data_IF_786755223309
#
_entry.id   IF_786755223309
#
_cell.length_a   1.000
_cell.length_b   1.000
_cell.length_c   1.000
_cell.angle_alpha   90.00
_cell.angle_beta   90.00
_cell.angle_gamma   90.00
#
_symmetry.space_group_name_H-M   'P 1'
#
loop_
_entity.id
_entity.type
_entity.pdbx_description
1 polymer ?
2 branched ?
3 non-polymer ?
4 non-polymer ?
5 water ?
#
# COMPACT_ATOMS: atom_id res chain seq x y z
N UNK A 1 16.44 -17.86 -5.23
CA UNK A 1 15.17 -18.62 -5.40
C UNK A 1 14.09 -18.01 -4.50
N UNK A 2 13.17 -18.84 -4.02
CA UNK A 2 12.14 -18.42 -3.08
C UNK A 2 12.87 -18.55 -1.77
N UNK A 3 14.00 -19.24 -1.84
CA UNK A 3 14.86 -19.47 -0.70
C UNK A 3 15.58 -18.21 -0.32
N UNK A 4 15.95 -17.39 -1.30
CA UNK A 4 16.62 -16.16 -0.96
C UNK A 4 15.62 -15.23 -0.28
N UNK A 5 14.38 -15.22 -0.78
CA UNK A 5 13.35 -14.39 -0.16
C UNK A 5 13.04 -14.90 1.24
N UNK A 6 12.88 -16.22 1.38
CA UNK A 6 12.59 -16.77 2.70
C UNK A 6 13.76 -16.51 3.63
N UNK A 7 14.91 -16.30 3.02
CA UNK A 7 16.16 -16.03 3.70
C UNK A 7 16.20 -14.69 4.42
N UNK A 8 15.46 -13.72 3.88
CA UNK A 8 15.43 -12.37 4.44
C UNK A 8 14.19 -12.11 5.26
N UNK A 9 13.35 -13.12 5.30
CA UNK A 9 12.16 -13.01 6.11
C UNK A 9 12.60 -13.14 7.57
N UNK A 10 11.78 -12.60 8.47
CA UNK A 10 12.07 -12.68 9.87
C UNK A 10 11.84 -14.12 10.31
N UNK A 11 12.77 -14.66 11.11
CA UNK A 11 12.63 -16.03 11.60
C UNK A 11 11.64 -15.99 12.75
N UNK A 12 10.46 -16.56 12.55
CA UNK A 12 9.43 -16.55 13.58
C UNK A 12 9.31 -17.82 14.41
N UNK A 13 8.67 -17.67 15.56
CA UNK A 13 8.46 -18.75 16.50
C UNK A 13 7.31 -18.34 17.44
N UNK A 14 6.72 -19.33 18.09
CA UNK A 14 5.61 -19.08 19.01
C UNK A 14 5.95 -17.93 19.95
N UNK A 15 4.97 -17.09 20.22
CA UNK A 15 5.20 -15.95 21.09
C UNK A 15 5.43 -14.65 20.35
N UNK A 16 5.91 -14.73 19.11
CA UNK A 16 6.16 -13.51 18.35
C UNK A 16 4.86 -12.86 17.90
N UNK A 17 4.94 -11.59 17.53
CA UNK A 17 3.76 -10.85 17.06
C UNK A 17 4.14 -9.69 16.17
N UNK A 18 3.25 -9.37 15.24
CA UNK A 18 3.49 -8.29 14.30
C UNK A 18 3.03 -8.60 12.90
N UNK A 19 3.48 -7.80 11.94
CA UNK A 19 3.10 -7.97 10.54
C UNK A 19 3.53 -9.31 9.97
N UNK A 20 4.71 -9.76 10.40
CA UNK A 20 5.28 -11.01 9.94
C UNK A 20 4.40 -12.20 10.31
N UNK A 21 3.96 -12.24 11.57
CA UNK A 21 3.12 -13.34 12.02
C UNK A 21 1.85 -13.31 11.20
N UNK A 22 1.34 -12.10 10.97
CA UNK A 22 0.14 -11.92 10.18
C UNK A 22 0.31 -12.47 8.76
N UNK A 23 1.44 -12.13 8.13
CA UNK A 23 1.71 -12.61 6.78
C UNK A 23 1.82 -14.13 6.85
N UNK A 24 2.52 -14.63 7.86
CA UNK A 24 2.67 -16.06 8.04
C UNK A 24 1.29 -16.70 8.09
N UNK A 25 0.43 -16.17 8.97
CA UNK A 25 -0.92 -16.69 9.16
C UNK A 25 -1.74 -16.71 7.87
N UNK A 26 -1.61 -15.67 7.08
CA UNK A 26 -2.34 -15.58 5.84
C UNK A 26 -1.89 -16.63 4.84
N UNK A 27 -0.57 -16.72 4.66
CA UNK A 27 0.00 -17.70 3.75
C UNK A 27 -0.42 -19.11 4.19
N UNK A 28 -0.44 -19.34 5.49
CA UNK A 28 -0.85 -20.64 5.98
C UNK A 28 -2.26 -20.91 5.43
N UNK A 29 -3.17 -20.00 5.69
CA UNK A 29 -4.54 -20.15 5.23
C UNK A 29 -4.62 -20.37 3.73
N UNK A 30 -3.92 -19.54 2.98
CA UNK A 30 -3.89 -19.63 1.52
C UNK A 30 -3.23 -20.90 1.01
N UNK A 31 -2.67 -21.65 1.94
CA UNK A 31 -2.00 -22.92 1.64
C UNK A 31 -2.86 -24.11 2.07
N UNK A 32 -3.97 -23.82 2.75
CA UNK A 32 -4.85 -24.88 3.19
C UNK A 32 -4.81 -25.18 4.68
N UNK A 33 -3.88 -24.58 5.39
CA UNK A 33 -3.79 -24.80 6.82
C UNK A 33 -4.42 -23.60 7.51
N UNK A 34 -5.67 -23.78 7.92
CA UNK A 34 -6.38 -22.69 8.58
C UNK A 34 -5.90 -22.42 9.98
N UNK A 35 -5.63 -21.15 10.25
CA UNK A 35 -5.18 -20.72 11.56
C UNK A 35 -6.13 -19.62 11.99
N UNK A 36 -7.33 -19.64 11.40
CA UNK A 36 -8.33 -18.65 11.70
C UNK A 36 -7.98 -17.33 11.04
N UNK A 37 -8.60 -16.24 11.51
CA UNK A 37 -8.32 -14.94 10.93
C UNK A 37 -6.94 -14.50 11.40
N UNK A 38 -6.14 -13.95 10.49
CA UNK A 38 -4.78 -13.48 10.79
C UNK A 38 -4.84 -12.32 11.79
N UNK A 39 -4.31 -12.54 12.99
CA UNK A 39 -4.34 -11.50 14.01
C UNK A 39 -2.96 -10.98 14.40
N UNK A 40 -1.92 -11.57 13.83
CA UNK A 40 -0.58 -11.10 14.14
C UNK A 40 0.04 -11.66 15.41
N UNK A 41 -0.62 -12.62 16.06
CA UNK A 41 -0.06 -13.24 17.27
C UNK A 41 0.21 -14.72 17.03
N UNK A 42 1.49 -15.07 17.03
CA UNK A 42 1.94 -16.44 16.82
C UNK A 42 1.60 -17.29 18.05
N UNK A 43 0.38 -17.81 18.11
CA UNK A 43 -0.01 -18.64 19.23
C UNK A 43 0.07 -20.13 18.98
N UNK A 44 -0.78 -20.89 19.65
CA UNK A 44 -0.84 -22.35 19.54
C UNK A 44 -1.38 -22.87 18.22
N UNK A 45 -2.48 -22.27 17.76
CA UNK A 45 -3.08 -22.68 16.51
C UNK A 45 -2.10 -22.52 15.36
N UNK A 46 -1.42 -21.37 15.32
CA UNK A 46 -0.46 -21.10 14.27
C UNK A 46 0.71 -22.06 14.43
N UNK A 47 1.12 -22.27 15.68
CA UNK A 47 2.23 -23.16 15.95
C UNK A 47 1.94 -24.57 15.43
N UNK A 48 0.78 -25.11 15.78
CA UNK A 48 0.42 -26.47 15.33
C UNK A 48 0.35 -26.57 13.81
N UNK A 49 -0.29 -25.59 13.20
CA UNK A 49 -0.42 -25.59 11.76
C UNK A 49 0.97 -25.53 11.10
N UNK A 50 1.87 -24.77 11.71
CA UNK A 50 3.22 -24.66 11.18
C UNK A 50 3.91 -26.02 11.25
N UNK A 51 3.87 -26.66 12.41
CA UNK A 51 4.51 -27.95 12.60
C UNK A 51 4.02 -28.97 11.57
N UNK A 52 2.70 -29.06 11.47
CA UNK A 52 2.03 -29.95 10.53
C UNK A 52 2.42 -29.61 9.10
N UNK A 53 2.50 -28.31 8.78
CA UNK A 53 2.88 -27.88 7.45
C UNK A 53 4.33 -28.30 7.13
N UNK A 54 5.19 -28.21 8.15
CA UNK A 54 6.60 -28.58 8.03
C UNK A 54 6.72 -30.10 7.85
N UNK A 55 5.86 -30.84 8.56
CA UNK A 55 5.89 -32.28 8.45
C UNK A 55 5.35 -32.72 7.10
N UNK A 56 4.27 -32.09 6.64
CA UNK A 56 3.73 -32.49 5.35
C UNK A 56 4.68 -32.16 4.20
N UNK A 57 5.71 -31.37 4.45
CA UNK A 57 6.63 -30.99 3.38
C UNK A 57 8.10 -31.37 3.58
N UNK A 58 8.36 -32.25 4.55
CA UNK A 58 9.72 -32.68 4.79
C UNK A 58 10.64 -31.51 5.14
N UNK A 59 10.19 -30.68 6.07
CA UNK A 59 10.98 -29.54 6.53
C UNK A 59 11.30 -29.82 7.99
N UNK A 60 12.41 -29.29 8.50
CA UNK A 60 12.72 -29.48 9.91
C UNK A 60 11.49 -28.98 10.66
N UNK A 61 10.67 -29.93 11.12
CA UNK A 61 9.42 -29.61 11.81
C UNK A 61 9.51 -29.37 13.31
N UNK A 62 10.11 -28.24 13.70
CA UNK A 62 10.23 -27.89 15.12
C UNK A 62 9.29 -26.72 15.46
N UNK A 63 8.58 -26.21 14.46
CA UNK A 63 7.66 -25.12 14.68
C UNK A 63 8.23 -23.74 14.37
N UNK A 64 9.53 -23.68 14.10
CA UNK A 64 10.17 -22.42 13.77
C UNK A 64 10.14 -22.16 12.26
N UNK A 65 9.71 -20.96 11.90
CA UNK A 65 9.60 -20.58 10.50
C UNK A 65 10.83 -19.79 10.04
N UNK A 66 11.67 -20.47 9.26
CA UNK A 66 12.87 -19.87 8.73
C UNK A 66 12.87 -19.85 7.21
N UNK A 67 14.05 -19.71 6.63
CA UNK A 67 14.22 -19.65 5.18
C UNK A 67 13.43 -20.72 4.44
N UNK A 68 13.68 -21.96 4.80
CA UNK A 68 13.02 -23.07 4.14
C UNK A 68 11.52 -23.13 4.26
N UNK A 69 10.98 -22.74 5.41
CA UNK A 69 9.54 -22.77 5.60
C UNK A 69 8.89 -21.63 4.82
N UNK A 70 9.47 -20.43 4.93
CA UNK A 70 8.96 -19.29 4.19
C UNK A 70 8.96 -19.67 2.71
N UNK A 71 10.08 -20.24 2.26
CA UNK A 71 10.23 -20.65 0.86
C UNK A 71 9.13 -21.61 0.45
N UNK A 72 8.75 -22.51 1.34
CA UNK A 72 7.70 -23.48 1.05
C UNK A 72 6.33 -22.82 0.97
N UNK A 73 6.12 -21.80 1.79
CA UNK A 73 4.84 -21.10 1.79
C UNK A 73 4.66 -20.28 0.51
N UNK A 74 5.73 -19.61 0.08
CA UNK A 74 5.67 -18.80 -1.13
C UNK A 74 5.47 -19.69 -2.35
N UNK A 75 5.77 -20.97 -2.18
CA UNK A 75 5.66 -21.93 -3.27
C UNK A 75 4.34 -22.67 -3.33
N UNK A 76 3.70 -22.87 -2.18
CA UNK A 76 2.43 -23.60 -2.12
C UNK A 76 1.14 -22.77 -2.02
N UNK A 77 1.23 -21.51 -1.63
CA UNK A 77 0.01 -20.71 -1.47
C UNK A 77 -0.65 -20.44 -2.82
N UNK A 78 -1.97 -20.31 -2.81
CA UNK A 78 -2.69 -20.02 -4.05
C UNK A 78 -3.40 -18.66 -3.88
N UNK A 79 -3.02 -17.67 -4.71
CA UNK A 79 -3.61 -16.34 -4.66
C UNK A 79 -5.11 -16.35 -4.82
N UNK A 80 -5.83 -15.72 -3.89
CA UNK A 80 -7.31 -15.67 -3.94
C UNK A 80 -7.78 -14.72 -5.05
N UNK A 81 -6.90 -13.82 -5.48
CA UNK A 81 -7.19 -12.87 -6.57
C UNK A 81 -5.93 -12.65 -7.39
N UNK A 82 -5.60 -13.59 -8.28
CA UNK A 82 -4.40 -13.41 -9.09
C UNK A 82 -4.50 -12.14 -9.92
N UNK A 83 -3.44 -11.33 -9.93
CA UNK A 83 -3.44 -10.08 -10.65
C UNK A 83 -3.78 -10.16 -12.14
N UNK A 84 -3.45 -11.27 -12.79
CA UNK A 84 -3.77 -11.39 -14.20
C UNK A 84 -5.26 -11.17 -14.44
N UNK A 85 -6.07 -11.28 -13.40
CA UNK A 85 -7.51 -11.08 -13.54
C UNK A 85 -7.73 -9.60 -13.88
N UNK A 86 -6.78 -8.76 -13.47
CA UNK A 86 -6.85 -7.34 -13.76
C UNK A 86 -6.20 -7.12 -15.12
N UNK A 87 -6.94 -6.59 -16.09
CA UNK A 87 -6.41 -6.35 -17.43
C UNK A 87 -5.40 -5.20 -17.53
N UNK A 88 -4.45 -5.33 -18.45
CA UNK A 88 -3.44 -4.29 -18.69
C UNK A 88 -4.18 -3.24 -19.51
N UNK A 89 -3.77 -1.96 -19.40
CA UNK A 89 -4.46 -0.96 -20.20
C UNK A 89 -3.95 -1.03 -21.63
N UNK A 90 -4.83 -0.81 -22.60
CA UNK A 90 -4.43 -0.88 -24.00
C UNK A 90 -3.54 0.29 -24.45
N UNK A 91 -3.07 1.08 -23.48
CA UNK A 91 -2.22 2.23 -23.78
C UNK A 91 -1.77 2.93 -22.50
N UNK A 92 -0.53 3.42 -22.52
CA UNK A 92 0.04 4.13 -21.37
C UNK A 92 -0.35 5.59 -21.55
N UNK A 93 -0.26 6.38 -20.48
CA UNK A 93 -0.59 7.81 -20.56
C UNK A 93 -1.99 8.04 -21.09
N UNK A 94 -2.93 7.17 -20.75
CA UNK A 94 -4.30 7.31 -21.24
C UNK A 94 -5.38 7.04 -20.18
N UNK A 95 -6.12 8.08 -19.81
CA UNK A 95 -7.20 7.96 -18.82
C UNK A 95 -8.24 6.95 -19.27
N UNK A 96 -8.63 7.05 -20.54
CA UNK A 96 -9.62 6.14 -21.10
C UNK A 96 -9.12 4.70 -21.12
N UNK A 97 -7.81 4.53 -21.15
CA UNK A 97 -7.21 3.19 -21.20
C UNK A 97 -7.07 2.55 -19.83
N UNK A 98 -7.03 3.39 -18.80
CA UNK A 98 -6.88 2.94 -17.42
C UNK A 98 -8.21 2.65 -16.74
N UNK A 99 -9.28 3.23 -17.26
CA UNK A 99 -10.60 3.03 -16.67
C UNK A 99 -10.95 1.56 -16.48
N UNK A 100 -11.04 0.78 -17.58
CA UNK A 100 -11.39 -0.63 -17.44
C UNK A 100 -10.51 -1.30 -16.39
N UNK A 101 -9.25 -0.87 -16.31
CA UNK A 101 -8.35 -1.41 -15.34
C UNK A 101 -8.82 -1.05 -13.93
N UNK A 102 -9.15 0.22 -13.73
CA UNK A 102 -9.59 0.71 -12.43
C UNK A 102 -10.94 0.11 -12.03
N UNK A 103 -11.74 -0.21 -13.02
CA UNK A 103 -13.05 -0.81 -12.78
C UNK A 103 -12.87 -2.22 -12.22
N UNK A 104 -11.85 -2.91 -12.71
CA UNK A 104 -11.56 -4.27 -12.26
C UNK A 104 -11.02 -4.22 -10.85
N UNK A 105 -10.14 -3.26 -10.59
CA UNK A 105 -9.55 -3.10 -9.27
C UNK A 105 -10.62 -2.68 -8.28
N UNK A 106 -11.63 -1.93 -8.75
CA UNK A 106 -12.70 -1.55 -7.81
C UNK A 106 -13.44 -2.82 -7.40
N UNK A 107 -13.88 -3.61 -8.38
CA UNK A 107 -14.59 -4.86 -8.08
C UNK A 107 -13.76 -5.78 -7.18
N UNK A 108 -12.44 -5.79 -7.38
CA UNK A 108 -11.58 -6.63 -6.56
C UNK A 108 -11.23 -6.08 -5.17
N UNK A 109 -11.13 -4.77 -5.02
CA UNK A 109 -10.76 -4.16 -3.75
C UNK A 109 -11.85 -3.39 -3.02
N UNK A 110 -12.84 -2.89 -3.77
CA UNK A 110 -13.90 -2.12 -3.18
C UNK A 110 -13.75 -0.63 -3.45
N UNK A 111 -12.51 -0.18 -3.60
CA UNK A 111 -12.22 1.24 -3.85
C UNK A 111 -12.75 1.70 -5.21
N UNK A 112 -13.48 2.81 -5.19
CA UNK A 112 -14.10 3.37 -6.39
C UNK A 112 -13.12 3.83 -7.48
N UNK A 113 -13.39 3.41 -8.72
CA UNK A 113 -12.49 3.71 -9.83
C UNK A 113 -12.18 5.20 -10.02
N UNK A 114 -13.18 6.04 -9.82
CA UNK A 114 -13.00 7.48 -9.95
C UNK A 114 -11.84 7.95 -9.08
N UNK A 115 -11.83 7.46 -7.84
CA UNK A 115 -10.78 7.82 -6.91
C UNK A 115 -9.45 7.34 -7.45
N UNK A 116 -9.44 6.11 -7.97
CA UNK A 116 -8.22 5.53 -8.53
C UNK A 116 -7.76 6.33 -9.74
N UNK A 117 -8.71 6.67 -10.62
CA UNK A 117 -8.43 7.43 -11.82
C UNK A 117 -7.84 8.79 -11.48
N UNK A 118 -8.34 9.41 -10.41
CA UNK A 118 -7.87 10.73 -10.00
C UNK A 118 -6.41 10.65 -9.58
N UNK A 119 -6.12 9.74 -8.66
CA UNK A 119 -4.77 9.54 -8.16
C UNK A 119 -3.76 9.31 -9.29
N UNK A 120 -4.04 8.34 -10.15
CA UNK A 120 -3.16 8.02 -11.26
C UNK A 120 -2.93 9.26 -12.09
N UNK A 121 -3.99 10.03 -12.27
CA UNK A 121 -3.92 11.24 -13.07
C UNK A 121 -2.98 12.27 -12.42
N UNK A 122 -3.18 12.53 -11.12
CA UNK A 122 -2.38 13.52 -10.41
C UNK A 122 -0.96 13.07 -10.11
N UNK A 123 -0.72 11.78 -10.16
CA UNK A 123 0.60 11.26 -9.83
C UNK A 123 1.50 10.94 -11.02
N UNK A 124 0.91 10.61 -12.17
CA UNK A 124 1.71 10.24 -13.32
C UNK A 124 1.04 10.62 -14.62
N UNK A 125 -0.01 11.44 -14.54
CA UNK A 125 -0.70 11.79 -15.76
C UNK A 125 -0.89 10.49 -16.56
N UNK A 126 -1.14 9.40 -15.83
CA UNK A 126 -1.39 8.08 -16.41
C UNK A 126 -0.23 7.34 -17.05
N UNK A 127 0.99 7.78 -16.79
CA UNK A 127 2.14 7.09 -17.34
C UNK A 127 2.52 6.12 -16.23
N UNK A 128 2.16 4.85 -16.39
CA UNK A 128 2.46 3.84 -15.37
C UNK A 128 3.92 3.40 -15.35
N UNK A 129 4.72 4.00 -16.23
CA UNK A 129 6.11 3.64 -16.32
C UNK A 129 7.01 4.77 -15.85
N UNK A 130 6.42 5.93 -15.54
CA UNK A 130 7.18 7.10 -15.11
C UNK A 130 7.87 6.98 -13.76
N UNK A 131 9.07 7.54 -13.68
CA UNK A 131 9.90 7.53 -12.49
C UNK A 131 10.31 8.96 -12.15
N UNK A 132 9.76 9.50 -11.06
CA UNK A 132 10.06 10.86 -10.62
C UNK A 132 11.57 11.13 -10.59
N UNK A 133 11.99 12.24 -11.20
CA UNK A 133 13.40 12.62 -11.23
C UNK A 133 13.84 13.14 -9.86
N UNK A 134 12.88 13.33 -8.98
CA UNK A 134 13.13 13.86 -7.64
C UNK A 134 13.27 12.84 -6.51
N UNK A 135 12.78 11.62 -6.72
CA UNK A 135 12.83 10.59 -5.69
C UNK A 135 12.64 9.16 -6.21
N UNK A 136 12.19 8.27 -5.33
CA UNK A 136 11.93 6.86 -5.68
C UNK A 136 10.65 6.75 -6.52
N UNK A 137 9.65 7.56 -6.16
CA UNK A 137 8.35 7.60 -6.83
C UNK A 137 8.33 7.02 -8.24
N UNK A 138 7.52 5.98 -8.44
CA UNK A 138 7.44 5.32 -9.73
C UNK A 138 6.07 4.74 -10.09
N UNK A 139 5.66 4.96 -11.35
CA UNK A 139 4.41 4.42 -11.82
C UNK A 139 3.17 5.27 -11.61
N UNK A 140 2.03 4.69 -12.00
CA UNK A 140 0.73 5.32 -11.89
C UNK A 140 0.48 5.97 -10.53
N UNK A 141 0.86 5.26 -9.47
CA UNK A 141 0.65 5.74 -8.12
C UNK A 141 1.89 6.31 -7.43
N UNK A 142 2.94 6.54 -8.22
CA UNK A 142 4.18 7.11 -7.72
C UNK A 142 4.54 6.55 -6.35
N UNK A 143 4.62 5.24 -6.27
CA UNK A 143 4.98 4.57 -5.05
C UNK A 143 6.45 4.76 -4.77
N UNK A 144 6.78 5.08 -3.52
CA UNK A 144 8.17 5.22 -3.16
C UNK A 144 8.66 3.78 -3.11
N UNK A 145 9.96 3.60 -2.97
CA UNK A 145 10.52 2.26 -2.92
C UNK A 145 10.25 1.62 -1.56
N UNK A 146 10.27 2.44 -0.51
CA UNK A 146 10.06 1.92 0.83
C UNK A 146 8.66 1.40 1.09
N UNK A 147 7.67 2.29 1.00
CA UNK A 147 6.31 1.89 1.25
C UNK A 147 5.86 0.80 0.27
N UNK A 148 6.42 0.81 -0.93
CA UNK A 148 6.03 -0.21 -1.88
C UNK A 148 6.38 -1.57 -1.30
N UNK A 149 7.61 -1.71 -0.81
CA UNK A 149 8.05 -2.97 -0.25
C UNK A 149 7.09 -3.43 0.85
N UNK A 150 6.80 -2.54 1.80
CA UNK A 150 5.90 -2.88 2.89
C UNK A 150 4.52 -3.25 2.35
N UNK A 151 4.16 -2.67 1.23
CA UNK A 151 2.88 -2.96 0.64
C UNK A 151 2.86 -4.32 -0.03
N UNK A 152 3.94 -4.63 -0.73
CA UNK A 152 4.09 -5.90 -1.42
C UNK A 152 4.21 -7.06 -0.47
N UNK A 153 4.69 -6.81 0.74
CA UNK A 153 4.86 -7.91 1.66
C UNK A 153 3.61 -8.22 2.47
N UNK A 154 2.73 -7.25 2.64
CA UNK A 154 1.53 -7.50 3.40
C UNK A 154 0.29 -7.79 2.56
N UNK A 155 0.33 -7.45 1.28
CA UNK A 155 -0.84 -7.66 0.44
C UNK A 155 -0.56 -8.44 -0.82
N UNK A 156 0.70 -8.51 -1.21
CA UNK A 156 1.06 -9.24 -2.42
C UNK A 156 0.44 -10.61 -2.63
N UNK A 157 0.54 -11.47 -1.61
CA UNK A 157 0.01 -12.83 -1.71
C UNK A 157 -1.45 -12.80 -2.14
N UNK A 158 -2.18 -11.84 -1.59
CA UNK A 158 -3.60 -11.64 -1.85
C UNK A 158 -3.86 -11.60 -3.36
N UNK A 159 -2.86 -11.13 -4.11
CA UNK A 159 -2.98 -11.02 -5.56
C UNK A 159 -1.90 -11.82 -6.31
N UNK A 160 -1.19 -12.66 -5.57
CA UNK A 160 -0.15 -13.49 -6.15
C UNK A 160 1.18 -12.83 -6.47
N UNK A 161 1.66 -12.00 -5.56
CA UNK A 161 2.94 -11.34 -5.78
C UNK A 161 3.75 -11.36 -4.48
N UNK A 162 4.67 -12.32 -4.42
CA UNK A 162 5.52 -12.54 -3.25
C UNK A 162 6.55 -11.47 -3.03
N UNK A 163 7.49 -11.39 -3.97
CA UNK A 163 8.58 -10.44 -3.86
C UNK A 163 8.73 -9.58 -5.11
N UNK A 164 9.41 -8.46 -4.94
CA UNK A 164 9.70 -7.51 -6.03
C UNK A 164 10.91 -6.72 -5.53
N UNK A 165 12.07 -7.39 -5.39
CA UNK A 165 13.33 -6.81 -4.93
C UNK A 165 13.62 -5.46 -5.56
N UNK A 166 13.63 -5.43 -6.89
CA UNK A 166 13.89 -4.22 -7.65
C UNK A 166 12.79 -3.17 -7.44
N UNK A 167 11.61 -3.62 -6.99
CA UNK A 167 10.51 -2.69 -6.81
C UNK A 167 10.03 -2.31 -8.20
N UNK A 168 10.46 -3.09 -9.19
CA UNK A 168 10.12 -2.85 -10.59
C UNK A 168 8.67 -3.10 -10.96
N UNK A 169 7.91 -3.75 -10.09
CA UNK A 169 6.50 -4.01 -10.40
C UNK A 169 5.68 -2.74 -10.35
N UNK A 170 6.26 -1.68 -9.79
CA UNK A 170 5.59 -0.39 -9.71
C UNK A 170 5.34 0.13 -11.12
N UNK A 171 6.10 -0.40 -12.08
CA UNK A 171 5.95 0.01 -13.47
C UNK A 171 4.80 -0.77 -14.11
N UNK A 172 4.28 -1.74 -13.38
CA UNK A 172 3.16 -2.54 -13.88
C UNK A 172 1.87 -1.87 -13.44
N UNK A 173 1.05 -1.43 -14.40
CA UNK A 173 -0.20 -0.76 -14.06
C UNK A 173 -1.13 -1.57 -13.15
N UNK A 174 -1.29 -2.85 -13.47
CA UNK A 174 -2.15 -3.73 -12.68
C UNK A 174 -1.78 -3.76 -11.21
N UNK A 175 -0.62 -4.31 -10.88
CA UNK A 175 -0.22 -4.39 -9.49
C UNK A 175 -0.12 -3.04 -8.78
N UNK A 176 0.11 -1.98 -9.55
CA UNK A 176 0.20 -0.63 -8.98
C UNK A 176 -1.17 -0.20 -8.48
N UNK A 177 -2.19 -0.43 -9.30
CA UNK A 177 -3.57 -0.08 -8.94
C UNK A 177 -3.99 -0.88 -7.71
N UNK A 178 -3.72 -2.19 -7.72
CA UNK A 178 -4.08 -3.07 -6.60
C UNK A 178 -3.50 -2.56 -5.30
N UNK A 179 -2.20 -2.32 -5.31
CA UNK A 179 -1.52 -1.83 -4.14
C UNK A 179 -2.05 -0.43 -3.79
N UNK A 180 -2.33 0.36 -4.83
CA UNK A 180 -2.85 1.70 -4.62
C UNK A 180 -4.15 1.66 -3.83
N UNK A 181 -5.04 0.78 -4.26
CA UNK A 181 -6.33 0.60 -3.59
C UNK A 181 -6.16 0.13 -2.15
N UNK A 182 -5.18 -0.74 -1.92
CA UNK A 182 -4.94 -1.24 -0.57
C UNK A 182 -4.43 -0.14 0.34
N UNK A 183 -3.60 0.76 -0.20
CA UNK A 183 -3.05 1.88 0.57
C UNK A 183 -4.19 2.86 0.93
N UNK A 184 -5.05 3.12 -0.06
CA UNK A 184 -6.19 3.99 0.12
C UNK A 184 -7.10 3.46 1.23
N UNK A 185 -7.34 2.14 1.23
CA UNK A 185 -8.19 1.51 2.24
C UNK A 185 -7.55 1.67 3.60
N UNK A 186 -6.25 1.41 3.68
CA UNK A 186 -5.53 1.57 4.94
C UNK A 186 -5.79 2.99 5.46
N UNK A 187 -5.52 3.95 4.59
CA UNK A 187 -5.69 5.35 4.91
C UNK A 187 -7.14 5.78 5.14
N UNK A 188 -8.09 5.19 4.45
CA UNK A 188 -9.46 5.63 4.71
C UNK A 188 -9.99 5.06 6.02
N UNK A 189 -9.24 4.14 6.62
CA UNK A 189 -9.62 3.57 7.91
C UNK A 189 -8.99 4.37 9.03
N UNK A 190 -7.86 4.99 8.75
CA UNK A 190 -7.20 5.80 9.76
C UNK A 190 -7.99 7.10 9.91
N UNK A 191 -8.48 7.63 8.78
CA UNK A 191 -9.21 8.89 8.75
C UNK A 191 -10.67 8.96 9.21
N UNK A 192 -11.53 8.06 8.74
CA UNK A 192 -12.93 8.15 9.14
C UNK A 192 -13.16 8.29 10.65
N UNK A 193 -12.39 7.57 11.48
CA UNK A 193 -12.61 7.71 12.91
C UNK A 193 -12.37 9.15 13.38
N UNK A 194 -11.28 9.75 12.89
CA UNK A 194 -10.95 11.12 13.27
C UNK A 194 -11.80 12.15 12.55
N UNK A 195 -12.01 11.97 11.25
CA UNK A 195 -12.85 12.87 10.46
C UNK A 195 -14.26 12.32 10.53
N UNK A 196 -15.16 13.03 11.19
CA UNK A 196 -16.51 12.53 11.30
C UNK A 196 -17.21 12.59 9.94
N UNK A 197 -16.52 12.11 8.91
CA UNK A 197 -17.04 12.10 7.54
C UNK A 197 -16.28 11.05 6.74
N UNK A 198 -16.85 10.64 5.61
CA UNK A 198 -16.17 9.66 4.75
C UNK A 198 -14.96 10.41 4.18
N UNK A 199 -13.75 9.87 4.40
CA UNK A 199 -12.58 10.56 3.86
C UNK A 199 -12.81 10.82 2.38
N UNK A 200 -12.52 12.04 1.94
CA UNK A 200 -12.70 12.43 0.56
C UNK A 200 -11.45 12.13 -0.27
N UNK A 201 -11.53 12.36 -1.57
CA UNK A 201 -10.38 12.12 -2.42
C UNK A 201 -9.20 13.00 -1.98
N UNK A 202 -9.50 14.22 -1.53
CA UNK A 202 -8.44 15.11 -1.09
C UNK A 202 -7.92 14.65 0.27
N UNK A 203 -8.81 14.27 1.17
CA UNK A 203 -8.36 13.79 2.48
C UNK A 203 -7.39 12.66 2.19
N UNK A 204 -7.89 11.70 1.40
CA UNK A 204 -7.10 10.53 1.02
C UNK A 204 -5.82 10.88 0.30
N UNK A 205 -5.87 11.84 -0.60
CA UNK A 205 -4.65 12.21 -1.31
C UNK A 205 -3.64 12.76 -0.32
N UNK A 206 -4.11 13.55 0.64
CA UNK A 206 -3.19 14.11 1.62
C UNK A 206 -2.43 12.98 2.32
N UNK A 207 -3.12 11.89 2.66
CA UNK A 207 -2.47 10.76 3.33
C UNK A 207 -1.47 10.06 2.40
N UNK A 208 -1.82 10.02 1.12
CA UNK A 208 -1.00 9.40 0.10
C UNK A 208 0.32 10.19 -0.10
N UNK A 209 0.20 11.51 -0.15
CA UNK A 209 1.35 12.37 -0.35
C UNK A 209 2.21 12.63 0.90
N UNK A 210 1.56 12.96 2.01
CA UNK A 210 2.26 13.28 3.26
C UNK A 210 2.37 12.15 4.25
N UNK A 211 1.70 11.04 3.97
CA UNK A 211 1.69 9.93 4.90
C UNK A 211 0.42 10.07 5.72
N UNK A 212 -0.16 8.98 6.23
CA UNK A 212 -1.39 9.09 7.02
C UNK A 212 -1.26 9.80 8.37
N UNK A 213 -0.19 9.55 9.10
CA UNK A 213 -0.01 10.19 10.39
C UNK A 213 -0.10 11.70 10.34
N UNK A 214 0.63 12.29 9.40
CA UNK A 214 0.66 13.72 9.22
C UNK A 214 -0.68 14.22 8.70
N UNK A 215 -1.22 13.53 7.70
CA UNK A 215 -2.51 13.92 7.13
C UNK A 215 -3.52 13.94 8.27
N UNK A 216 -3.38 12.98 9.18
CA UNK A 216 -4.27 12.88 10.31
C UNK A 216 -4.16 14.15 11.17
N UNK A 217 -2.94 14.45 11.62
CA UNK A 217 -2.70 15.64 12.43
C UNK A 217 -3.20 16.86 11.68
N UNK A 218 -2.85 16.93 10.40
CA UNK A 218 -3.23 18.07 9.56
C UNK A 218 -4.73 18.28 9.31
N UNK A 219 -5.44 17.22 8.94
CA UNK A 219 -6.87 17.34 8.67
C UNK A 219 -7.61 17.71 9.94
N UNK A 220 -6.88 17.85 11.03
CA UNK A 220 -7.49 18.17 12.31
C UNK A 220 -6.68 19.20 13.08
N UNK A 221 -6.08 20.17 12.39
CA UNK A 221 -5.26 21.15 13.09
C UNK A 221 -5.53 22.67 12.94
N UNK A 222 -6.76 23.10 13.17
CA UNK A 222 -7.07 24.52 13.11
C UNK A 222 -6.85 25.26 11.80
N UNK A 223 -7.97 25.55 11.13
CA UNK A 223 -7.98 26.24 9.84
C UNK A 223 -6.97 27.38 9.69
N UNK A 224 -7.05 28.37 10.59
CA UNK A 224 -6.19 29.53 10.53
C UNK A 224 -4.81 29.36 11.12
N UNK A 225 -4.48 28.14 11.52
CA UNK A 225 -3.19 27.87 12.10
C UNK A 225 -2.12 27.94 11.00
N UNK A 226 -0.87 28.18 11.40
CA UNK A 226 0.24 28.26 10.46
C UNK A 226 0.84 26.87 10.26
N UNK A 227 0.45 26.22 9.16
CA UNK A 227 0.90 24.88 8.81
C UNK A 227 2.39 24.61 9.03
N UNK A 228 3.24 25.47 8.48
CA UNK A 228 4.68 25.31 8.60
C UNK A 228 5.07 25.08 10.06
N UNK A 229 4.37 25.74 10.97
CA UNK A 229 4.65 25.61 12.39
C UNK A 229 4.41 24.17 12.83
N UNK A 230 3.35 23.57 12.32
CA UNK A 230 2.98 22.20 12.68
C UNK A 230 3.52 21.11 11.77
N UNK A 231 4.13 21.48 10.65
CA UNK A 231 4.66 20.50 9.73
C UNK A 231 5.96 20.98 9.09
N UNK A 232 6.94 21.33 9.93
CA UNK A 232 8.25 21.82 9.50
C UNK A 232 8.88 20.94 8.42
N UNK A 233 8.85 19.64 8.65
CA UNK A 233 9.40 18.67 7.73
C UNK A 233 8.81 18.83 6.33
N UNK A 234 7.48 18.68 6.23
CA UNK A 234 6.79 18.80 4.94
C UNK A 234 6.98 20.18 4.33
N UNK A 235 6.92 21.20 5.18
CA UNK A 235 7.09 22.58 4.74
C UNK A 235 8.45 22.75 4.08
N UNK A 236 9.48 22.22 4.73
CA UNK A 236 10.83 22.32 4.19
C UNK A 236 10.89 21.56 2.87
N UNK A 237 10.32 20.36 2.85
CA UNK A 237 10.30 19.51 1.67
C UNK A 237 9.44 20.04 0.52
N UNK A 238 8.36 20.75 0.84
CA UNK A 238 7.49 21.32 -0.20
C UNK A 238 7.10 22.74 0.11
N UNK A 239 8.08 23.63 0.21
CA UNK A 239 7.89 25.04 0.52
C UNK A 239 6.91 25.72 -0.42
N UNK A 240 6.92 25.31 -1.68
CA UNK A 240 6.01 25.88 -2.67
C UNK A 240 4.54 25.77 -2.23
N UNK A 241 4.18 24.75 -1.46
CA UNK A 241 2.79 24.65 -1.06
C UNK A 241 2.58 25.14 0.37
N UNK A 242 3.65 25.19 1.16
CA UNK A 242 3.57 25.64 2.55
C UNK A 242 3.95 27.12 2.74
N UNK A 243 4.61 27.69 1.75
CA UNK A 243 5.05 29.08 1.85
C UNK A 243 4.54 29.96 0.74
N UNK A 244 4.15 31.19 1.10
CA UNK A 244 3.68 32.15 0.10
C UNK A 244 4.86 32.59 -0.77
N UNK A 245 4.58 33.31 -1.85
CA UNK A 245 5.64 33.78 -2.73
C UNK A 245 6.68 34.60 -1.95
N UNK A 246 6.23 35.48 -1.07
CA UNK A 246 7.17 36.30 -0.29
C UNK A 246 7.90 35.53 0.80
N UNK A 247 7.50 34.28 1.03
CA UNK A 247 8.15 33.48 2.05
C UNK A 247 7.40 33.37 3.36
N UNK A 248 6.24 34.00 3.43
CA UNK A 248 5.45 33.94 4.66
C UNK A 248 4.79 32.57 4.69
N UNK A 249 4.54 32.03 5.88
CA UNK A 249 3.91 30.71 5.99
C UNK A 249 2.41 30.81 5.73
N UNK A 250 1.88 29.85 4.97
CA UNK A 250 0.45 29.82 4.67
C UNK A 250 -0.26 29.20 5.86
N UNK A 251 -1.58 29.33 5.89
CA UNK A 251 -2.35 28.75 6.99
C UNK A 251 -2.77 27.35 6.57
N UNK A 252 -3.40 26.65 7.50
CA UNK A 252 -3.88 25.29 7.27
C UNK A 252 -4.95 25.35 6.18
N UNK A 253 -5.90 26.26 6.34
CA UNK A 253 -6.97 26.40 5.37
C UNK A 253 -6.46 26.61 3.94
N UNK A 254 -5.48 27.49 3.77
CA UNK A 254 -4.92 27.77 2.45
C UNK A 254 -4.29 26.53 1.84
N UNK A 255 -3.45 25.85 2.61
CA UNK A 255 -2.79 24.64 2.15
C UNK A 255 -3.84 23.61 1.75
N UNK A 256 -4.86 23.47 2.58
CA UNK A 256 -5.90 22.51 2.27
C UNK A 256 -6.52 22.84 0.91
N UNK A 257 -7.01 24.07 0.77
CA UNK A 257 -7.63 24.52 -0.47
C UNK A 257 -6.73 24.40 -1.68
N UNK A 258 -5.43 24.60 -1.50
CA UNK A 258 -4.53 24.46 -2.61
C UNK A 258 -4.53 22.99 -3.03
N UNK A 259 -4.38 22.11 -2.04
CA UNK A 259 -4.35 20.68 -2.32
C UNK A 259 -5.66 20.26 -2.98
N UNK A 260 -6.78 20.56 -2.31
CA UNK A 260 -8.08 20.22 -2.86
C UNK A 260 -8.17 20.73 -4.27
N UNK A 261 -7.50 21.84 -4.52
CA UNK A 261 -7.51 22.43 -5.84
C UNK A 261 -6.76 21.56 -6.82
N UNK A 262 -5.58 21.05 -6.43
CA UNK A 262 -4.79 20.18 -7.31
C UNK A 262 -5.52 18.89 -7.62
N UNK A 263 -6.27 18.41 -6.64
CA UNK A 263 -7.03 17.18 -6.82
C UNK A 263 -8.20 17.47 -7.73
N UNK A 264 -8.83 18.62 -7.50
CA UNK A 264 -9.99 19.05 -8.30
C UNK A 264 -9.71 19.08 -9.80
N UNK A 265 -8.45 19.17 -10.18
CA UNK A 265 -8.09 19.23 -11.60
C UNK A 265 -8.00 17.88 -12.29
N UNK A 266 -8.02 16.78 -11.52
CA UNK A 266 -7.94 15.46 -12.12
C UNK A 266 -9.15 14.57 -11.87
N UNK A 267 -10.23 15.17 -11.41
CA UNK A 267 -11.48 14.46 -11.13
C UNK A 267 -12.25 14.17 -12.42
N UNK A 268 -13.40 13.52 -12.27
CA UNK A 268 -14.29 13.19 -13.40
C UNK A 268 -14.02 14.07 -14.61
X LIG B 1 7.03 12.47 -3.59
X LIG B 1 6.94 12.90 -2.14
X LIG B 1 6.76 11.66 -1.28
X LIG B 1 5.50 10.87 -1.73
X LIG B 1 5.52 10.64 -3.26
X LIG B 1 4.23 10.05 -3.82
X LIG B 1 8.08 14.93 -1.51
X LIG B 1 9.18 15.51 -0.61
X LIG B 1 8.14 13.62 -1.77
X LIG B 1 7.25 13.57 -4.41
X LIG B 1 6.63 12.02 0.10
X LIG B 1 5.50 9.58 -1.07
X LIG B 1 5.78 11.87 -3.98
X LIG B 1 3.08 10.83 -3.50
X LIG B 1 7.20 15.67 -1.96
X LIG B 2 4.77 9.45 0.09
X LIG B 2 4.43 7.95 0.30
X LIG B 2 3.86 7.69 1.68
X LIG B 2 4.75 8.31 2.76
X LIG B 2 4.95 9.80 2.45
X LIG B 2 5.82 10.48 3.49
X LIG B 2 3.79 6.67 -1.65
X LIG B 2 2.73 6.30 -2.67
X LIG B 2 3.46 7.54 -0.70
X LIG B 2 3.77 6.29 1.88
X LIG B 2 4.11 8.19 4.05
X LIG B 2 5.59 9.94 1.17
X LIG B 2 7.18 10.50 3.07
X LIG B 2 4.92 6.18 -1.74
X LIG B 3 4.15 6.97 4.69
X LIG B 3 4.29 7.21 6.20
X LIG B 3 4.10 5.94 7.01
X LIG B 3 2.83 5.20 6.57
X LIG B 3 2.80 5.03 5.06
X LIG B 3 1.51 4.41 4.57
X LIG B 3 5.68 9.06 6.84
X LIG B 3 7.07 9.62 7.08
X LIG B 3 5.58 7.77 6.50
X LIG B 3 4.00 6.28 8.40
X LIG B 3 2.77 3.91 7.18
X LIG B 3 2.91 6.31 4.41
X LIG B 3 0.53 5.39 4.30
X LIG B 3 4.68 9.78 6.95
X LIG B 4 1.55 3.56 7.71
X LIG B 4 1.46 2.03 7.84
X LIG B 4 0.19 1.65 8.59
X LIG B 4 0.15 2.37 9.93
X LIG B 4 0.23 3.87 9.69
X LIG B 4 0.22 4.66 10.97
X LIG B 4 2.57 1.26 5.83
X LIG B 4 2.44 1.26 4.32
X LIG B 4 1.45 1.39 6.53
X LIG B 4 0.17 0.24 8.78
X LIG B 4 -1.05 2.07 10.62
X LIG B 4 1.46 4.19 9.00
X LIG B 4 0.34 6.04 10.71
X LIG B 4 3.68 1.14 6.36
X LIG C 1 13.53 -23.35 8.39
X LIG D 1 19.82 -25.16 4.33
X LIG D 1 19.81 -25.85 3.03
X LIG D 1 19.60 -23.71 4.11
X LIG D 1 21.11 -25.35 5.01
X LIG D 1 18.74 -25.69 5.18
#
# INVERSE_FOLDING_TARGET
HHHHHGSIMKVLRKGDRGDEVCQLQTLLNLCGYDVGKPDGIFGNNTFNQVVKFQKDNCLDSDGIVGKNTWAELFSKYSPPIPYKTIPMPTANKSRAAATPVMNAVENATGVRSQLLLTFASIESAFDYEIKAKTSSATGWFQFLTGTWKTMIENYGMKYGVLTDPTGALRKDPRISALMGAELIKENMNILRPVLKREPTDTDLYLAHFFGPGAARRFLTTGQNELAATHFPKEAQANPSIFYNKDGSPKTIQEVYNLMDGKVAAHRK
NAG C1 C2 C3 C4 C5 C6 C7 C8 N2 O1 O3 O4 O5 O6 O7
NAG C1 C2 C3 C4 C5 C6 C7 C8 N2 O3 O4 O5 O6 O7
NAG C1 C2 C3 C4 C5 C6 C7 C8 N2 O3 O4 O5 O6 O7
NAG C1 C2 C3 C4 C5 C6 C7 C8 N2 O3 O4 O5 O6 O7
NI NI
SO4 S O1 O2 O3 O4
#
